data_IF_443175808592
#
_entry.id   IF_443175808592
#
_cell.length_a   1.000
_cell.length_b   1.000
_cell.length_c   1.000
_cell.angle_alpha   90.00
_cell.angle_beta   90.00
_cell.angle_gamma   90.00
#
_symmetry.space_group_name_H-M   'P 1'
#
loop_
_entity.id
_entity.type
_entity.pdbx_description
1 polymer ?
#
# COMPACT_ATOMS: atom_id res chain seq x y z
N UNK A 1 -8.84 -3.36 -28.14
CA UNK A 1 -7.98 -3.94 -27.15
C UNK A 1 -7.54 -2.40 -26.42
N UNK A 2 -6.40 -2.82 -25.12
CA UNK A 2 -5.84 -1.96 -24.57
C UNK A 2 -4.41 -1.61 -25.01
N UNK A 3 -4.55 -0.22 -25.07
CA UNK A 3 -2.76 -0.10 -25.84
C UNK A 3 -2.22 -0.02 -24.43
N UNK A 4 -1.07 -1.00 -24.78
CA UNK A 4 -0.25 -1.38 -23.69
C UNK A 4 1.05 -0.01 -23.79
N UNK A 5 1.24 0.46 -24.54
CA UNK A 5 1.97 2.25 -24.59
C UNK A 5 1.74 2.69 -23.85
N UNK A 6 0.19 2.96 -23.03
CA UNK A 6 -0.20 3.88 -22.74
C UNK A 6 -1.34 3.48 -21.05
N UNK A 7 -1.05 2.11 -20.95
CA UNK A 7 -1.63 1.20 -19.73
C UNK A 7 -0.91 0.36 -19.21
N UNK A 8 -0.02 0.40 -18.37
CA UNK A 8 1.17 -0.38 -17.10
C UNK A 8 -0.10 -1.29 -16.76
N UNK A 9 0.53 -2.37 -16.27
CA UNK A 9 -0.06 -3.00 -15.41
C UNK A 9 0.83 -3.57 -13.81
N UNK A 10 0.25 -3.22 -12.89
CA UNK A 10 0.68 -3.70 -11.84
C UNK A 10 -0.18 -4.66 -10.86
N UNK A 11 0.72 -5.40 -10.02
CA UNK A 11 0.12 -6.11 -9.07
C UNK A 11 0.14 -6.21 -7.96
N UNK A 12 -0.26 -6.21 -6.30
CA UNK A 12 -0.02 -6.79 -5.18
C UNK A 12 0.69 -7.87 -5.04
N UNK A 13 1.74 -8.32 -4.35
CA UNK A 13 2.39 -9.40 -3.99
C UNK A 13 1.56 -10.78 -3.20
N UNK A 14 0.36 -9.76 -2.81
CA UNK A 14 -0.80 -10.92 -1.83
C UNK A 14 -1.17 -12.08 -2.55
N UNK A 15 -1.35 -12.92 -4.06
CA UNK A 15 -1.61 -14.00 -4.66
C UNK A 15 -0.10 -14.83 -4.38
N UNK A 16 1.05 -14.31 -3.91
CA UNK A 16 2.39 -15.31 -3.49
C UNK A 16 2.02 -15.06 -1.54
N UNK A 17 1.53 -14.31 -1.53
CA UNK A 17 2.19 -13.72 0.10
C UNK A 17 1.43 -13.54 0.77
N UNK A 18 0.37 -13.65 1.77
CA UNK A 18 -0.95 -13.20 2.44
C UNK A 18 -0.15 -12.63 3.89
N UNK A 19 -0.26 -10.98 3.90
CA UNK A 19 -0.09 -10.17 4.71
C UNK A 19 -0.83 -10.63 6.15
N UNK A 20 -1.91 -10.70 5.70
CA UNK A 20 -2.85 -10.61 7.12
C UNK A 20 -3.22 -12.59 7.22
N UNK A 21 -2.72 -13.55 6.39
CA UNK A 21 -2.76 -15.08 6.47
C UNK A 21 -1.54 -15.31 6.43
N UNK A 22 0.46 -14.99 7.52
CA UNK A 22 1.41 -15.51 6.86
C UNK A 22 1.62 -16.91 6.82
N UNK A 23 0.59 -17.55 7.21
CA UNK A 23 0.83 -18.56 6.72
C UNK A 23 0.72 -19.38 5.13
N UNK A 24 -0.17 -18.92 4.79
CA UNK A 24 -0.22 -18.46 3.07
C UNK A 24 0.99 -18.13 2.42
N UNK A 25 1.60 -18.61 1.44
CA UNK A 25 2.84 -18.78 0.87
C UNK A 25 3.84 -17.96 2.14
N UNK A 26 4.12 -18.53 2.93
CA UNK A 26 5.29 -18.06 3.39
C UNK A 26 6.40 -18.70 3.11
N UNK A 27 6.56 -19.59 2.33
CA UNK A 27 7.69 -20.28 1.51
C UNK A 27 7.96 -19.42 0.46
N UNK A 28 7.15 -19.36 -0.06
CA UNK A 28 7.20 -17.78 -0.95
C UNK A 28 8.70 -16.23 -0.79
N UNK A 29 9.60 -16.40 -2.01
CA UNK A 29 10.25 -15.06 -1.15
C UNK A 29 9.90 -13.95 -2.15
N UNK A 30 10.79 -12.69 -1.85
CA UNK A 30 10.47 -11.89 -2.95
C UNK A 30 11.12 -12.07 -4.15
N UNK A 31 12.68 -12.59 -4.02
CA UNK A 31 13.11 -12.79 -5.34
C UNK A 31 11.71 -13.58 -6.40
N UNK A 32 11.19 -14.69 -5.92
CA UNK A 32 10.13 -15.19 -6.84
C UNK A 32 8.57 -14.30 -6.84
N UNK A 33 8.23 -13.99 -6.06
CA UNK A 33 6.96 -12.82 -6.44
C UNK A 33 7.34 -12.32 -7.25
N UNK A 34 8.21 -11.43 -7.20
CA UNK A 34 8.68 -9.75 -8.72
C UNK A 34 9.26 -10.80 -10.05
N UNK A 35 9.71 -12.21 -9.73
CA UNK A 35 10.43 -12.52 -11.00
C UNK A 35 9.17 -13.23 -11.80
N UNK A 36 7.92 -13.51 -11.15
CA UNK A 36 7.20 -14.39 -11.68
C UNK A 36 5.88 -13.03 -11.68
N UNK A 37 5.87 -11.52 -11.37
CA UNK A 37 5.02 -11.41 -11.79
C UNK A 37 5.84 -10.12 -13.05
N UNK A 38 6.96 -10.14 -13.13
CA UNK A 38 7.58 -9.54 -14.47
C UNK A 38 7.12 -11.21 -15.51
N UNK A 39 7.16 -12.38 -15.76
CA UNK A 39 6.96 -13.60 -16.44
C UNK A 39 5.44 -13.77 -16.73
N UNK A 40 4.64 -12.78 -15.96
CA UNK A 40 3.30 -12.88 -16.03
C UNK A 40 2.93 -11.41 -17.26
N UNK A 41 3.38 -10.49 -17.00
CA UNK A 41 3.41 -9.16 -18.08
C UNK A 41 3.42 -7.89 -17.19
N UNK A 42 3.23 -8.22 -16.17
CA UNK A 42 3.67 -6.97 -14.97
C UNK A 42 4.88 -6.46 -14.91
N UNK A 43 4.81 -4.92 -14.90
CA UNK A 43 5.70 -3.86 -15.08
C UNK A 43 5.38 -3.17 -13.71
N UNK A 44 4.38 -3.28 -12.59
CA UNK A 44 4.70 -2.63 -11.74
C UNK A 44 4.04 -3.52 -10.30
N UNK A 45 5.11 -3.37 -9.19
CA UNK A 45 4.41 -4.15 -7.68
C UNK A 45 4.27 -3.08 -6.81
N UNK A 46 3.12 -3.39 -5.87
CA UNK A 46 2.67 -2.31 -4.62
C UNK A 46 3.80 -3.56 -3.97
N UNK A 47 4.09 -2.57 -2.45
CA UNK A 47 5.02 -2.95 -1.72
C UNK A 47 4.95 -4.49 -0.68
N UNK A 48 5.15 -5.37 -0.61
CA UNK A 48 4.62 -6.30 0.41
C UNK A 48 5.88 -6.13 1.69
N UNK A 49 5.42 -7.18 2.46
CA UNK A 49 6.08 -6.94 3.75
C UNK A 49 7.68 -8.06 3.58
N UNK A 50 7.21 -8.81 2.80
CA UNK A 50 9.09 -9.32 2.43
C UNK A 50 9.88 -8.32 1.45
N UNK A 51 9.56 -7.24 1.17
CA UNK A 51 10.40 -6.87 -0.08
C UNK A 51 11.86 -5.60 1.44
N UNK A 52 12.49 -5.54 0.75
CA UNK A 52 13.70 -4.96 0.86
C UNK A 52 13.43 -3.73 1.60
N UNK A 53 13.82 -3.12 2.95
CA UNK A 53 13.19 -2.21 3.41
C UNK A 53 14.07 -0.28 3.14
N UNK A 54 15.53 -0.64 2.36
CA UNK A 54 16.19 -0.02 2.06
C UNK A 54 16.19 -0.07 0.14
N UNK A 55 15.86 1.49 0.15
CA UNK A 55 15.61 1.62 -1.32
C UNK A 55 15.82 1.71 -1.96
N UNK A 56 18.10 1.89 -2.33
CA UNK A 56 18.53 0.86 -3.55
C UNK A 56 18.85 -0.60 -3.67
N UNK A 57 18.38 -1.06 -2.11
CA UNK A 57 18.69 -2.06 -2.58
C UNK A 57 17.48 -3.12 -3.29
N UNK A 58 15.97 -2.23 -3.29
CA UNK A 58 14.99 -2.82 -3.60
C UNK A 58 14.69 -2.11 -5.27
N UNK A 59 15.32 -1.12 -5.34
CA UNK A 59 15.52 -0.75 -6.79
C UNK A 59 16.17 -1.78 -7.73
N UNK A 60 17.27 -2.07 -7.36
CA UNK A 60 17.93 -2.61 -7.78
C UNK A 60 17.73 -4.33 -7.99
N UNK A 61 17.27 -4.69 -7.12
CA UNK A 61 16.30 -6.24 -7.01
C UNK A 61 15.10 -6.04 -7.97
N UNK A 62 14.64 -4.76 -8.33
CA UNK A 62 13.68 -5.00 -9.47
C UNK A 62 14.01 -4.69 -10.54
N UNK A 63 14.91 -3.50 -10.65
CA UNK A 63 15.01 -3.21 -11.79
C UNK A 63 15.92 -4.57 -12.84
N UNK A 64 16.11 -5.51 -12.41
CA UNK A 64 16.94 -6.42 -13.03
C UNK A 64 15.34 -7.30 -13.32
N UNK A 65 14.23 -6.81 -13.10
CA UNK A 65 12.90 -7.86 -13.78
C UNK A 65 12.63 -6.99 -14.65
N UNK A 66 12.54 -5.81 -14.44
CA UNK A 66 11.74 -4.68 -15.32
C UNK A 66 10.46 -4.37 -14.61
N UNK A 67 10.72 -4.46 -13.07
CA UNK A 67 9.12 -4.32 -12.25
C UNK A 67 9.88 -2.58 -11.79
N UNK A 68 9.19 -1.97 -11.34
CA UNK A 68 8.94 -0.80 -10.72
C UNK A 68 7.73 -0.69 -9.27
N UNK A 69 7.93 0.61 -8.16
CA UNK A 69 6.92 0.29 -7.49
C UNK A 69 5.91 1.11 -8.26
N UNK A 70 4.81 0.85 -7.96
CA UNK A 70 3.37 1.33 -8.09
C UNK A 70 2.90 2.28 -7.30
N UNK A 71 2.47 1.35 -6.13
CA UNK A 71 2.19 1.72 -4.60
C UNK A 71 2.35 0.88 -3.50
N UNK A 72 2.23 1.60 -2.78
CA UNK A 72 2.04 0.67 -0.97
C UNK A 72 0.88 0.80 -0.65
N UNK A 73 0.53 0.14 0.42
CA UNK A 73 -0.51 -0.14 1.25
C UNK A 73 -0.14 1.13 2.78
N UNK A 74 -1.21 2.10 2.95
CA UNK A 74 -1.09 2.54 4.38
C UNK A 74 -2.52 2.82 4.78
N UNK A 75 -2.21 2.31 6.21
CA UNK A 75 -3.80 2.19 7.33
C UNK A 75 -3.62 3.53 8.07
N UNK A 76 -4.64 4.26 7.64
CA UNK A 76 -5.07 5.10 8.78
C UNK A 76 -5.67 5.27 9.94
N UNK A 77 -5.70 5.92 10.54
CA UNK A 77 -6.77 5.81 11.98
C UNK A 77 -7.14 6.94 12.44
N UNK A 78 -7.93 8.03 11.63
CA UNK A 78 -8.39 9.33 11.51
C UNK A 78 -9.46 9.04 12.16
N UNK A 79 -10.22 8.33 12.49
CA UNK A 79 -11.04 8.29 13.27
C UNK A 79 -11.32 8.14 14.42
N UNK A 80 -9.93 7.13 14.54
CA UNK A 80 -9.92 7.05 16.55
C UNK A 80 -8.83 7.69 17.25
N UNK A 81 -7.62 8.06 16.36
CA UNK A 81 -6.69 8.25 16.46
C UNK A 81 -6.65 10.16 16.13
N UNK A 82 -5.95 10.97 16.79
CA UNK A 82 -5.17 12.75 16.29
C UNK A 82 -4.46 12.58 14.90
N UNK A 83 -5.21 13.07 14.08
CA UNK A 83 -4.78 13.35 12.90
C UNK A 83 -3.16 13.57 12.62
N UNK A 84 -2.62 14.02 13.99
CA UNK A 84 -0.93 14.45 13.71
C UNK A 84 -0.05 13.04 13.92
N UNK A 85 -0.57 12.18 14.85
CA UNK A 85 0.07 10.41 14.67
C UNK A 85 0.04 9.84 13.57
N UNK A 86 -1.26 10.05 12.61
CA UNK A 86 -1.34 8.94 11.47
C UNK A 86 -0.08 10.12 10.35
N UNK A 87 -0.22 11.58 10.72
CA UNK A 87 0.69 12.15 9.76
C UNK A 87 2.51 11.93 9.59
N UNK A 88 2.70 11.55 11.11
CA UNK A 88 4.00 11.62 11.48
C UNK A 88 4.22 10.22 10.17
N UNK A 89 3.40 8.86 10.32
CA UNK A 89 3.77 7.88 9.78
C UNK A 89 3.89 7.96 8.15
N UNK A 90 2.69 8.94 7.89
CA UNK A 90 2.68 9.04 6.36
C UNK A 90 3.28 9.51 5.75
N UNK A 91 4.16 10.50 6.37
CA UNK A 91 5.16 11.21 5.57
C UNK A 91 6.48 10.06 5.68
N UNK A 92 6.83 9.37 6.70
CA UNK A 92 7.77 8.72 6.14
C UNK A 92 7.49 7.51 5.30
N UNK A 93 6.15 7.26 4.65
CA UNK A 93 5.86 6.13 4.40
C UNK A 93 5.68 6.85 2.60
N UNK A 94 5.29 8.46 2.28
CA UNK A 94 5.04 8.23 1.29
C UNK A 94 6.22 9.14 0.76
N UNK A 95 7.62 9.48 1.63
CA UNK A 95 8.66 9.61 1.40
C UNK A 95 9.31 8.58 0.81
N UNK A 96 9.08 7.92 1.11
CA UNK A 96 9.77 6.16 0.99
C UNK A 96 9.01 5.97 -0.94
N UNK A 97 7.97 5.99 -1.08
CA UNK A 97 7.37 5.95 -2.02
C UNK A 97 7.64 6.91 -3.36
N UNK A 98 7.57 8.07 -2.87
CA UNK A 98 8.21 9.41 -3.72
C UNK A 98 10.10 8.73 -4.32
N UNK A 99 10.90 8.53 -3.20
CA UNK A 99 11.99 7.47 -3.21
C UNK A 99 11.72 6.82 -4.31
N UNK A 100 10.95 5.87 -4.16
CA UNK A 100 10.78 4.69 -5.24
C UNK A 100 10.43 4.88 -6.67
N UNK A 101 9.91 5.83 -6.81
CA UNK A 101 9.38 6.51 -8.38
C UNK A 101 8.06 6.70 -8.01
N UNK A 102 7.45 6.08 -6.90
CA UNK A 102 6.02 6.02 -6.98
C UNK A 102 4.73 6.89 -7.27
N UNK A 103 4.00 7.62 -7.97
CA UNK A 103 2.91 8.37 -8.12
C UNK A 103 1.55 8.00 -7.07
N UNK A 104 1.26 7.32 -6.67
CA UNK A 104 -0.05 6.82 -6.08
C UNK A 104 0.97 6.21 -4.78
N UNK A 105 -0.48 6.46 -3.32
CA UNK A 105 -0.84 5.75 -2.62
C UNK A 105 -1.85 5.28 -2.13
N UNK A 106 -2.04 4.01 -1.72
CA UNK A 106 -3.48 3.54 -1.64
C UNK A 106 -3.81 3.72 -0.04
N UNK A 107 -4.43 4.24 0.51
CA UNK A 107 -5.15 4.77 2.27
C UNK A 107 -6.10 3.62 2.38
N UNK A 108 -6.46 3.30 3.23
CA UNK A 108 -7.37 2.43 3.89
C UNK A 108 -7.66 2.82 5.56
N UNK A 109 -8.96 3.19 5.78
CA UNK A 109 -9.14 3.88 7.53
C UNK A 109 -9.33 2.60 7.82
N UNK A 110 -8.18 2.23 9.41
CA UNK A 110 -8.78 0.82 9.96
C UNK A 110 -8.90 0.97 11.49
N UNK A 111 -9.52 2.34 12.12
CA UNK A 111 -10.04 2.78 13.23
C UNK A 111 -10.62 1.29 13.99
N UNK A 112 -11.35 0.34 13.02
CA UNK A 112 -12.52 -0.10 13.78
C UNK A 112 -11.82 -1.35 12.75
N UNK A 113 -11.38 -1.94 12.49
CA UNK A 113 -11.09 -2.80 11.65
C UNK A 113 -11.37 -4.21 12.01
N UNK A 114 -12.31 -5.12 11.45
CA UNK A 114 -12.15 -6.37 11.92
C UNK A 114 -10.66 -7.46 11.12
N UNK A 115 -10.39 -6.91 10.12
CA UNK A 115 -9.11 -7.22 9.35
C UNK A 115 -8.56 -8.10 10.63
N UNK A 116 -7.85 -9.24 9.80
CA UNK A 116 -6.43 -10.07 10.74
C UNK A 116 -6.85 -10.14 12.15
N UNK A 117 -8.75 -10.81 12.59
CA UNK A 117 -8.97 -11.16 13.59
C UNK A 117 -9.49 -12.70 13.52
N UNK A 118 -8.89 -13.62 13.01
CA UNK A 118 -8.96 -14.75 12.85
C UNK A 118 -10.06 -15.76 12.67
N UNK A 119 -10.61 -15.51 14.40
CA UNK A 119 -11.87 -16.29 15.02
C UNK A 119 -13.21 -15.39 14.76
N UNK A 120 -13.20 -14.16 14.27
CA UNK A 120 -13.71 -13.72 14.04
C UNK A 120 -14.60 -13.10 12.80
N UNK A 121 -15.52 -14.01 11.99
CA UNK A 121 -16.33 -13.39 10.58
C UNK A 121 -16.21 -11.89 10.09
N UNK A 122 -15.61 -11.69 9.01
CA UNK A 122 -15.34 -10.27 8.41
C UNK A 122 -16.98 -9.67 8.28
N UNK A 123 -18.04 -10.48 8.53
CA UNK A 123 -18.73 -9.48 7.87
C UNK A 123 -19.60 -9.23 9.40
N UNK A 124 -18.99 -9.90 10.82
CA UNK A 124 -19.80 -9.54 12.04
C UNK A 124 -18.91 -8.67 12.46
N UNK A 125 -20.13 -7.93 13.31
CA UNK A 125 -19.52 -6.59 14.39
C UNK A 125 -18.72 -5.23 13.51
N UNK A 126 -18.98 -4.86 12.29
CA UNK A 126 -18.43 -3.91 11.58
C UNK A 126 -19.40 -2.32 12.27
N UNK A 127 -18.21 -1.62 12.02
CA UNK A 127 -18.36 -1.00 12.70
C UNK A 127 -19.02 0.41 11.65
N UNK A 128 -19.78 0.90 11.88
CA UNK A 128 -20.78 1.75 11.26
C UNK A 128 -20.16 3.68 11.73
N UNK A 129 -19.35 4.23 10.92
CA UNK A 129 -19.19 5.82 11.00
C UNK A 129 -20.25 6.22 11.20
N UNK A 130 -20.22 7.08 12.31
CA UNK A 130 -20.81 8.16 12.94
C UNK A 130 -20.71 9.48 11.72
N UNK A 131 -21.57 10.78 11.58
CA UNK A 131 -21.56 11.79 11.33
C UNK A 131 -19.99 12.38 11.88
N UNK A 132 -19.54 12.62 13.10
CA UNK A 132 -18.26 12.79 13.07
C UNK A 132 -17.30 12.65 12.92
N UNK A 133 -17.40 11.05 13.08
CA UNK A 133 -16.00 9.99 12.35
C UNK A 133 -16.32 10.43 10.97
N UNK A 134 -17.26 10.40 9.98
CA UNK A 134 -17.08 10.75 8.63
C UNK A 134 -16.00 12.12 8.17
N UNK A 135 -16.29 13.07 9.11
CA UNK A 135 -16.00 14.42 9.13
C UNK A 135 -14.20 14.75 9.52
N UNK A 136 -14.29 13.53 10.67
CA UNK A 136 -12.76 13.82 11.09
C UNK A 136 -11.97 12.63 9.74
N UNK A 137 -12.26 11.45 9.14
CA UNK A 137 -11.74 10.92 8.24
C UNK A 137 -11.64 11.74 6.81
N UNK A 138 -12.63 12.20 6.35
CA UNK A 138 -12.61 13.47 5.32
C UNK A 138 -12.05 14.78 5.26
N UNK A 139 -11.63 15.18 6.22
CA UNK A 139 -10.73 16.30 7.04
C UNK A 139 -9.12 15.87 6.79
N UNK A 140 -9.07 14.61 7.34
CA UNK A 140 -7.85 14.29 7.44
C UNK A 140 -7.26 13.61 6.14
N UNK A 141 -7.97 12.89 5.30
CA UNK A 141 -7.72 12.54 4.45
C UNK A 141 -7.00 13.59 3.26
N UNK A 142 -7.96 14.59 3.05
CA UNK A 142 -7.63 15.79 2.40
C UNK A 142 -6.42 16.57 2.78
N UNK A 143 -6.43 16.57 4.23
CA UNK A 143 -5.09 17.12 4.54
C UNK A 143 -3.93 15.90 4.24
N UNK A 144 -3.81 15.33 4.39
CA UNK A 144 -2.72 14.08 4.38
C UNK A 144 -2.49 13.84 2.76
N UNK A 145 -3.66 14.21 2.08
CA UNK A 145 -3.55 14.16 0.16
C UNK A 145 -2.96 15.51 -0.28
N UNK A 146 -3.02 16.47 0.69
CA UNK A 146 -2.30 17.66 -0.04
C UNK A 146 -0.71 17.39 0.36
N UNK A 147 -0.68 17.40 1.64
CA UNK A 147 0.43 16.60 2.12
C UNK A 147 1.83 16.10 0.54
N UNK A 148 0.73 14.59 0.75
CA UNK A 148 1.24 14.32 -0.09
C UNK A 148 1.76 14.52 -1.64
N UNK A 149 0.94 15.29 -1.99
CA UNK A 149 0.50 15.79 -3.64
C UNK A 149 1.73 17.34 -3.74
N UNK A 150 1.27 18.09 -2.37
CA UNK A 150 2.59 19.40 -2.65
C UNK A 150 3.78 18.87 -2.56
N UNK A 151 4.57 17.81 -1.47
CA UNK A 151 5.78 17.98 -0.89
C UNK A 151 6.38 16.30 -1.37
N UNK A 152 5.43 15.98 -1.78
CA UNK A 152 6.08 14.93 -2.29
C UNK A 152 5.96 14.14 -3.67
N UNK A 153 5.14 14.55 -4.39
CA UNK A 153 4.49 14.61 -5.98
C UNK A 153 3.86 13.21 -6.26
N UNK A 154 3.71 12.55 -5.05
CA UNK A 154 2.48 11.14 -5.00
C UNK A 154 1.25 11.93 -4.67
N UNK A 155 0.04 11.12 -5.78
CA UNK A 155 -1.48 11.51 -5.16
C UNK A 155 -1.73 10.21 -4.24
N UNK A 156 -3.18 10.74 -3.69
CA UNK A 156 -3.35 10.11 -2.34
C UNK A 156 -4.83 9.81 -3.15
#
# INVERSE_FOLDING_TARGET
MLNKEKVKLGIAPIAWTNDDLPDLGKENTFEQCVSEMALAGFTGSEVGNKYPKDVETLKKALALRGVEICNAWFSTFLASKPYEETEVEFRKHVAFLAAMGAKVVGVSEQSYSTQGISDQPVFEGKHEMDDKEWDLLCDGLNRLGKVSKEEYGVAL
#
